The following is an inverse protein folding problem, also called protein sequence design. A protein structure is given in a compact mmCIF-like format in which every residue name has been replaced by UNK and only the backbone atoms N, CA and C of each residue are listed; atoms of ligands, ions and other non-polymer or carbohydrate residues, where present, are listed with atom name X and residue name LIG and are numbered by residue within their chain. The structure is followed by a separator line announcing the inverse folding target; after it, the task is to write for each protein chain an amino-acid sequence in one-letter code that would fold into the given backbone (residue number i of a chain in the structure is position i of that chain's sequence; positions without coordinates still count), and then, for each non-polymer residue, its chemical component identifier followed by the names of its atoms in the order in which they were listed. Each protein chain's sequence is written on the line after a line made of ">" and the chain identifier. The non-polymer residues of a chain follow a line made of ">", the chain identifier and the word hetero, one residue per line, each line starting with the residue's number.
data_IF_920520002862
#
_entry.id   IF_920520002862
#
_cell.length_a   1.000
_cell.length_b   1.000
_cell.length_c   1.000
_cell.angle_alpha   90.00
_cell.angle_beta   90.00
_cell.angle_gamma   90.00
#
_symmetry.space_group_name_H-M   'P 1'
#
loop_
_entity.id
_entity.type
_entity.pdbx_description
1 polymer ?
#
# COMPACT_ATOMS: atom_id res chain seq x y z
N UNK A 1 -17.29 3.52 -29.14
CA UNK A 1 -17.97 4.23 -28.15
C UNK A 1 -19.20 3.34 -27.83
N UNK A 2 -20.02 3.33 -26.77
CA UNK A 2 -21.28 2.64 -26.39
C UNK A 2 -21.86 3.21 -26.20
N UNK A 3 -23.27 2.77 -26.76
CA UNK A 3 -24.48 3.28 -27.16
C UNK A 3 -24.75 4.17 -25.44
N UNK A 4 -24.90 3.89 -24.52
CA UNK A 4 -25.09 4.80 -23.10
C UNK A 4 -23.52 6.00 -22.91
N UNK A 5 -22.86 5.66 -24.09
CA UNK A 5 -21.93 7.08 -24.01
C UNK A 5 -22.27 8.06 -25.33
N UNK A 6 -22.94 7.50 -25.48
CA UNK A 6 -23.40 8.40 -27.05
C UNK A 6 -24.46 9.45 -26.30
N UNK A 7 -25.32 8.65 -25.42
CA UNK A 7 -26.65 9.38 -24.98
C UNK A 7 -25.90 9.99 -23.78
N UNK A 8 -24.87 9.93 -22.92
CA UNK A 8 -24.06 10.68 -22.07
C UNK A 8 -23.37 12.05 -23.11
N UNK A 9 -23.36 12.19 -23.95
CA UNK A 9 -22.79 13.05 -24.95
C UNK A 9 -23.57 14.06 -25.46
N UNK A 10 -24.94 13.17 -26.15
CA UNK A 10 -25.79 13.70 -26.57
C UNK A 10 -26.63 15.22 -25.43
N UNK A 11 -26.52 14.12 -24.62
CA UNK A 11 -26.75 14.96 -22.93
C UNK A 11 -25.95 16.22 -22.96
N UNK A 12 -24.87 16.19 -22.81
CA UNK A 12 -23.48 17.29 -22.56
C UNK A 12 -23.88 18.16 -23.10
N UNK A 13 -24.24 17.91 -25.12
CA UNK A 13 -24.18 18.66 -25.85
C UNK A 13 -25.36 19.63 -25.79
N UNK A 14 -26.53 19.05 -25.59
CA UNK A 14 -27.56 19.86 -25.05
C UNK A 14 -27.80 20.98 -24.36
N UNK A 15 -27.41 20.63 -23.16
CA UNK A 15 -26.73 21.89 -21.88
C UNK A 15 -25.39 22.58 -22.09
N UNK A 16 -24.69 22.65 -23.25
CA UNK A 16 -23.56 23.51 -23.80
C UNK A 16 -22.77 23.12 -22.79
N UNK A 17 -22.27 21.39 -22.60
CA UNK A 17 -21.28 21.27 -22.51
C UNK A 17 -20.48 20.50 -23.11
N UNK A 18 -19.51 20.80 -23.94
CA UNK A 18 -18.22 19.86 -24.42
C UNK A 18 -17.63 19.36 -23.93
N UNK A 19 -17.65 17.62 -24.08
CA UNK A 19 -17.19 16.94 -23.05
C UNK A 19 -16.22 15.45 -24.89
N UNK A 20 -14.96 16.18 -24.24
CA UNK A 20 -13.75 15.20 -24.98
C UNK A 20 -13.58 13.82 -24.54
N UNK A 21 -14.38 12.44 -24.84
CA UNK A 21 -14.25 11.20 -24.38
C UNK A 21 -12.87 10.97 -25.04
N UNK A 22 -11.83 10.50 -23.87
CA UNK A 22 -10.27 9.92 -24.22
C UNK A 22 -10.45 8.51 -23.80
N UNK A 23 -10.89 7.50 -24.92
CA UNK A 23 -10.95 6.02 -24.44
C UNK A 23 -10.00 5.68 -23.81
N UNK A 24 -9.57 4.95 -22.78
CA UNK A 24 -8.76 4.35 -21.89
C UNK A 24 -7.96 3.34 -23.27
N UNK A 25 -7.12 3.38 -23.57
CA UNK A 25 -6.44 2.70 -24.67
C UNK A 25 -6.35 1.33 -24.27
N UNK A 26 -6.82 0.25 -24.97
CA UNK A 26 -7.03 -0.68 -24.84
C UNK A 26 -5.76 -1.40 -24.46
N UNK A 27 -5.49 -2.20 -22.88
CA UNK A 27 -4.67 -2.96 -23.23
C UNK A 27 -4.12 -3.49 -24.42
N UNK A 28 -3.07 -3.89 -24.45
CA UNK A 28 -2.85 -4.94 -25.64
C UNK A 28 -3.44 -6.45 -25.49
N UNK A 29 -4.02 -7.08 -26.31
CA UNK A 29 -4.37 -8.37 -26.38
C UNK A 29 -3.61 -9.46 -25.71
N UNK A 30 -1.93 -8.66 -25.88
CA UNK A 30 -0.62 -9.76 -25.58
C UNK A 30 0.28 -8.55 -24.75
N UNK A 31 0.24 -8.85 -23.52
CA UNK A 31 1.13 -8.11 -22.53
C UNK A 31 2.38 -9.01 -21.81
N UNK A 32 3.46 -8.82 -22.41
CA UNK A 32 4.18 -9.33 -21.71
C UNK A 32 5.15 -8.31 -20.97
N UNK A 33 4.61 -7.64 -19.85
CA UNK A 33 6.11 -7.11 -19.19
C UNK A 33 7.44 -7.01 -18.62
N UNK A 34 8.31 -6.14 -18.99
CA UNK A 34 9.78 -7.04 -18.77
C UNK A 34 9.66 -7.52 -17.59
N UNK A 35 10.13 -8.95 -17.33
CA UNK A 35 10.26 -9.35 -16.09
C UNK A 35 11.83 -8.08 -15.17
N UNK A 36 11.50 -7.89 -14.05
CA UNK A 36 12.39 -7.42 -13.29
C UNK A 36 14.07 -8.24 -13.55
N UNK A 37 14.73 -7.60 -14.09
CA UNK A 37 16.23 -7.89 -14.12
C UNK A 37 16.24 -8.68 -12.69
N UNK A 38 16.06 -8.40 -11.75
CA UNK A 38 16.50 -9.11 -10.01
C UNK A 38 15.90 -10.12 -9.72
N UNK A 39 14.85 -10.71 -10.63
CA UNK A 39 14.05 -12.10 -10.60
C UNK A 39 14.71 -12.92 -10.77
N UNK A 40 15.48 -12.76 -11.53
CA UNK A 40 16.79 -13.48 -12.04
C UNK A 40 17.85 -14.07 -10.58
N UNK A 41 18.10 -12.88 -9.74
CA UNK A 41 18.64 -12.97 -9.20
C UNK A 41 18.20 -12.58 -7.58
N UNK A 42 18.30 -14.43 -7.00
CA UNK A 42 18.12 -14.08 -5.21
C UNK A 42 19.93 -13.88 -4.76
N UNK A 43 19.66 -12.39 -3.86
CA UNK A 43 20.76 -12.38 -3.02
C UNK A 43 19.95 -11.63 -1.88
N UNK A 44 20.08 -12.74 -1.01
CA UNK A 44 19.93 -12.36 0.34
C UNK A 44 20.77 -11.12 0.96
N UNK A 45 20.35 -9.68 0.34
CA UNK A 45 21.04 -8.94 1.06
C UNK A 45 21.25 -8.73 2.70
N UNK A 46 22.42 -8.97 3.26
CA UNK A 46 22.83 -9.04 4.42
C UNK A 46 22.46 -7.75 5.38
N UNK A 47 22.08 -7.33 6.10
CA UNK A 47 21.17 -6.07 6.49
C UNK A 47 22.40 -5.69 7.26
N UNK A 48 23.13 -4.56 7.27
CA UNK A 48 23.67 -4.04 8.19
C UNK A 48 23.26 -3.08 9.34
N UNK A 49 23.79 -3.64 11.00
CA UNK A 49 23.12 -3.18 12.15
C UNK A 49 23.38 -2.26 12.18
N UNK A 50 22.93 -0.81 11.76
CA UNK A 50 22.90 0.58 12.26
C UNK A 50 22.13 1.36 11.78
N UNK A 51 21.06 2.00 12.58
CA UNK A 51 20.56 3.53 12.19
C UNK A 51 19.07 2.79 11.95
N UNK A 52 18.10 3.71 12.45
CA UNK A 52 16.72 3.95 12.37
C UNK A 52 15.83 2.54 12.03
N UNK A 53 14.82 1.79 12.05
CA UNK A 53 14.19 1.02 11.71
C UNK A 53 13.05 1.33 10.66
N UNK A 54 13.31 0.92 9.43
CA UNK A 54 13.01 1.50 8.29
C UNK A 54 11.38 0.88 7.79
N UNK A 55 10.24 1.28 8.10
CA UNK A 55 9.09 0.93 7.83
C UNK A 55 8.67 1.39 6.18
N UNK A 56 8.25 0.06 5.46
CA UNK A 56 7.34 0.37 4.34
C UNK A 56 6.18 0.68 4.42
N UNK A 57 5.57 1.96 4.07
CA UNK A 57 3.83 1.24 4.51
C UNK A 57 2.86 1.58 3.02
N UNK A 58 2.72 0.60 3.20
CA UNK A 58 1.69 -0.37 2.26
C UNK A 58 0.25 0.20 2.65
N UNK A 59 -0.23 1.06 1.48
CA UNK A 59 -1.60 1.13 2.02
C UNK A 59 -2.44 1.93 0.80
N UNK A 60 -3.99 2.09 0.96
CA UNK A 60 -4.29 2.23 -0.23
C UNK A 60 -4.25 3.97 -0.63
N UNK A 61 -3.95 4.41 -1.85
CA UNK A 61 -3.89 6.37 -1.66
C UNK A 61 -4.37 6.40 -3.27
N UNK A 62 -5.62 6.25 -3.33
CA UNK A 62 -6.48 6.87 -4.32
C UNK A 62 -7.64 8.09 -3.88
N UNK A 63 -7.56 8.04 -2.34
CA UNK A 63 -8.71 9.40 -2.38
C UNK A 63 -7.60 10.64 -1.11
N UNK A 64 -8.26 11.61 -1.47
CA UNK A 64 -7.80 12.72 -0.73
C UNK A 64 -7.74 12.33 0.93
N UNK A 65 -8.72 11.80 1.19
CA UNK A 65 -8.74 10.78 2.94
C UNK A 65 -7.44 10.33 3.05
N UNK A 66 -6.99 9.31 2.18
CA UNK A 66 -6.23 7.97 2.34
C UNK A 66 -4.92 8.76 2.35
N UNK A 67 -4.80 9.80 1.91
CA UNK A 67 -3.07 10.32 1.18
C UNK A 67 -2.68 11.61 2.89
N UNK A 68 -3.89 11.72 3.20
CA UNK A 68 -3.73 12.67 4.62
C UNK A 68 -3.41 11.76 5.57
N UNK A 69 -4.61 10.67 5.80
CA UNK A 69 -4.46 10.03 6.93
C UNK A 69 -2.92 8.88 6.94
N UNK A 70 -2.74 8.75 5.34
CA UNK A 70 -1.25 8.08 5.66
C UNK A 70 -0.19 8.96 5.88
N UNK A 71 -0.10 10.20 5.74
CA UNK A 71 1.05 10.88 6.03
C UNK A 71 1.24 11.58 7.29
N UNK A 72 -0.50 11.52 7.65
CA UNK A 72 -0.39 11.67 9.47
C UNK A 72 0.09 10.66 10.15
N UNK A 73 -0.21 9.84 9.87
CA UNK A 73 0.27 8.21 10.59
C UNK A 73 1.84 8.08 10.64
N UNK A 74 2.22 8.17 9.28
CA UNK A 74 3.38 8.16 8.89
C UNK A 74 4.25 9.70 9.93
N UNK A 75 4.07 10.55 9.88
CA UNK A 75 4.43 11.60 10.37
C UNK A 75 4.82 11.15 11.92
N UNK A 76 3.68 10.57 12.57
CA UNK A 76 4.08 10.25 14.24
C UNK A 76 4.57 8.89 14.11
N UNK A 77 4.66 7.74 13.56
CA UNK A 77 5.71 7.08 13.33
C UNK A 77 7.38 7.69 13.74
N UNK A 78 7.14 8.59 12.80
CA UNK A 78 8.77 9.13 12.16
C UNK A 78 8.95 9.98 13.97
N UNK A 79 8.16 10.59 14.69
CA UNK A 79 8.07 10.97 15.78
C UNK A 79 8.61 10.08 16.89
N UNK A 80 8.49 8.85 16.41
CA UNK A 80 8.90 7.61 17.31
C UNK A 80 10.29 6.64 17.18
N UNK A 81 10.82 7.83 16.07
CA UNK A 81 12.35 7.40 15.67
C UNK A 81 12.12 6.25 14.17
N UNK A 82 10.93 6.10 13.92
CA UNK A 82 11.58 5.04 12.67
C UNK A 82 11.41 6.15 11.53
N UNK A 83 11.82 5.37 10.07
CA UNK A 83 11.80 5.97 8.68
C UNK A 83 10.67 5.24 8.39
N UNK A 84 9.94 6.34 7.45
CA UNK A 84 8.74 5.38 7.21
C UNK A 84 8.63 6.02 5.48
N UNK A 85 8.71 4.97 4.76
CA UNK A 85 8.84 5.17 3.52
C UNK A 85 7.13 4.77 2.71
N UNK A 86 6.79 5.75 2.30
CA UNK A 86 5.30 5.87 1.20
C UNK A 86 5.18 5.60 -0.05
N UNK A 87 4.39 5.25 -0.45
CA UNK A 87 4.24 4.91 -2.14
C UNK A 87 4.18 6.13 -2.73
N UNK A 88 2.77 6.81 -2.27
CA UNK A 88 2.40 8.15 -2.60
C UNK A 88 3.34 9.11 -2.61
N UNK A 89 4.66 9.32 -2.27
CA UNK A 89 5.42 10.35 -1.96
C UNK A 89 6.50 9.46 -3.15
N UNK A 90 6.89 8.59 -3.13
CA UNK A 90 7.66 8.11 -4.44
C UNK A 90 6.57 8.48 -5.84
N UNK A 91 5.21 8.05 -5.82
CA UNK A 91 4.23 8.57 -7.23
C UNK A 91 4.19 9.82 -7.39
N UNK A 92 3.98 10.59 -6.35
CA UNK A 92 3.58 12.43 -6.48
C UNK A 92 4.33 13.07 -7.52
N UNK A 93 5.85 12.93 -7.90
CA UNK A 93 5.93 13.79 -8.98
C UNK A 93 5.67 13.03 -10.63
N UNK A 94 5.22 12.04 -10.62
CA UNK A 94 4.78 11.40 -11.50
C UNK A 94 2.88 11.60 -11.70
N UNK A 95 2.38 11.74 -10.91
CA UNK A 95 0.80 11.81 -10.63
C UNK A 95 0.40 13.41 -10.50
N UNK A 96 1.37 14.08 -10.07
CA UNK A 96 1.70 15.75 -10.28
C UNK A 96 1.41 16.50 -11.82
N UNK A 97 2.12 15.22 -12.46
CA UNK A 97 2.84 15.71 -14.17
C UNK A 97 4.19 16.43 -13.96
N UNK A 98 5.06 16.30 -12.89
CA UNK A 98 6.12 17.01 -12.70
C UNK A 98 7.21 15.96 -13.67
N UNK A 99 6.65 15.23 -13.40
CA UNK A 99 7.47 13.98 -14.34
C UNK A 99 6.22 13.00 -15.34
N UNK A 100 6.97 12.57 -16.31
CA UNK A 100 5.99 11.95 -17.45
C UNK A 100 5.56 10.53 -16.34
N UNK A 101 4.19 9.94 -16.23
CA UNK A 101 4.14 8.36 -15.96
C UNK A 101 4.96 7.55 -16.20
N UNK A 102 5.71 6.79 -15.55
CA UNK A 102 7.01 5.71 -15.77
C UNK A 102 6.42 4.55 -15.39
N UNK A 103 5.18 3.56 -15.66
CA UNK A 103 4.35 2.67 -14.60
C UNK A 103 5.55 1.36 -13.87
N UNK A 104 6.80 1.18 -15.24
CA UNK A 104 8.10 0.29 -14.95
C UNK A 104 9.03 0.90 -13.53
N UNK A 105 9.37 2.05 -14.07
CA UNK A 105 10.03 3.30 -12.98
C UNK A 105 9.63 3.04 -11.60
N UNK A 106 8.26 3.70 -11.82
CA UNK A 106 7.06 3.20 -10.35
C UNK A 106 7.13 1.96 -9.77
N UNK A 107 7.00 1.26 -10.31
CA UNK A 107 7.03 -0.56 -10.11
C UNK A 107 8.21 -0.82 -9.36
N UNK A 108 9.62 -0.36 -9.89
CA UNK A 108 10.80 -0.95 -9.46
C UNK A 108 10.91 -0.11 -8.51
N UNK A 109 10.87 1.19 -8.58
CA UNK A 109 10.94 2.23 -7.40
C UNK A 109 10.38 1.50 -5.82
N UNK A 110 9.42 1.31 -6.14
CA UNK A 110 8.47 0.19 -4.55
C UNK A 110 8.34 -0.72 -4.29
N UNK A 111 9.67 -1.53 -4.96
CA UNK A 111 9.79 -2.56 -5.00
C UNK A 111 11.25 -2.72 -4.06
N UNK A 112 11.97 -1.53 -4.89
CA UNK A 112 13.54 -1.70 -3.81
C UNK A 112 13.15 -0.64 -2.56
N UNK A 113 12.08 -0.37 -2.26
CA UNK A 113 11.80 0.70 -1.17
C UNK A 113 11.07 -0.49 -0.18
N UNK A 114 10.24 -1.16 -0.52
CA UNK A 114 10.14 -2.29 -0.26
C UNK A 114 11.25 -3.37 0.49
N UNK A 115 12.07 -3.54 -0.03
CA UNK A 115 13.12 -4.89 -0.30
C UNK A 115 14.32 -4.11 0.48
N UNK A 116 14.30 -2.92 1.07
CA UNK A 116 15.28 -2.05 1.61
C UNK A 116 14.61 -1.83 3.04
N UNK A 117 13.17 -2.17 3.25
CA UNK A 117 12.88 -1.84 4.64
C UNK A 117 12.90 -2.93 5.21
N UNK A 118 12.72 -2.16 6.95
CA UNK A 118 12.95 -3.35 7.74
C UNK A 118 11.64 -4.38 8.20
N UNK A 119 10.45 -3.62 8.35
CA UNK A 119 8.86 -4.22 8.11
C UNK A 119 7.90 -3.30 7.15
N UNK A 120 7.37 -4.26 6.80
CA UNK A 120 5.92 -3.57 6.03
C UNK A 120 4.90 -3.12 7.07
N UNK A 121 4.45 -2.39 6.81
CA UNK A 121 2.91 -1.91 7.69
C UNK A 121 1.79 -1.87 6.62
N UNK A 122 1.00 -3.15 6.43
CA UNK A 122 -0.09 -3.28 5.52
C UNK A 122 -1.10 -2.59 5.88
N UNK A 123 -2.19 -1.69 5.34
CA UNK A 123 -3.37 -1.25 5.90
C UNK A 123 -4.70 -2.39 4.59
N UNK A 124 -5.21 -2.99 6.14
CA UNK A 124 -5.91 -4.27 5.32
C UNK A 124 -7.14 -3.62 5.79
N UNK A 125 -8.03 -2.31 5.34
CA UNK A 125 -9.01 -1.95 4.99
C UNK A 125 -9.72 -2.46 3.99
N UNK A 126 -11.32 -2.39 4.57
CA UNK A 126 -12.37 -2.79 3.35
C UNK A 126 -12.72 -3.69 3.54
N UNK A 127 -13.69 -4.15 2.31
CA UNK A 127 -14.30 -5.87 2.56
C UNK A 127 -13.30 -6.85 1.53
N UNK A 128 -12.73 -6.09 0.34
CA UNK A 128 -11.57 -6.46 -0.16
C UNK A 128 -10.19 -5.49 -0.45
N UNK A 129 -9.13 -5.93 0.33
CA UNK A 129 -7.96 -4.42 1.02
C UNK A 129 -7.50 -4.89 -0.47
N UNK A 130 -6.86 -3.17 -0.44
CA UNK A 130 -6.40 -2.97 -1.80
C UNK A 130 -5.35 -3.97 -2.68
N UNK A 131 -5.81 -4.26 -3.68
CA UNK A 131 -4.94 -5.00 -4.65
C UNK A 131 -3.36 -4.78 -4.56
N UNK A 132 -2.76 -3.66 -4.78
CA UNK A 132 -1.30 -3.19 -4.65
C UNK A 132 -0.95 -3.69 -3.24
N UNK A 133 -1.68 -2.72 -1.77
CA UNK A 133 -1.14 -3.23 -0.82
C UNK A 133 -1.08 -4.77 -0.85
N UNK A 134 -2.27 -5.81 -0.82
CA UNK A 134 -2.34 -7.11 -0.79
C UNK A 134 -1.17 -7.75 -1.87
N UNK A 135 -0.54 -7.55 -3.27
CA UNK A 135 0.74 -7.84 -4.00
C UNK A 135 1.93 -7.31 -2.97
N UNK A 136 2.23 -6.42 -2.39
CA UNK A 136 3.43 -6.02 -1.29
C UNK A 136 3.74 -6.45 -0.65
N UNK A 137 2.43 -7.45 -0.07
CA UNK A 137 2.39 -8.17 1.45
C UNK A 137 2.89 -9.38 1.00
N UNK A 138 2.27 -9.95 -0.04
CA UNK A 138 2.74 -11.43 -0.48
C UNK A 138 4.34 -11.37 -0.88
N UNK A 139 4.31 -10.74 -1.45
CA UNK A 139 5.95 -10.45 -2.10
C UNK A 139 6.61 -10.29 -0.61
N UNK A 140 6.36 -9.61 0.52
CA UNK A 140 6.81 -9.31 1.59
C UNK A 140 7.52 -10.60 2.39
N UNK A 141 5.97 -11.53 2.44
CA UNK A 141 6.00 -12.59 3.33
C UNK A 141 6.89 -13.38 2.47
N UNK A 142 6.92 -13.87 0.93
CA UNK A 142 7.82 -14.15 -0.11
C UNK A 142 9.59 -14.44 0.67
N UNK A 143 10.08 -12.92 0.82
CA UNK A 143 11.23 -12.12 0.83
C UNK A 143 11.74 -12.68 2.69
N UNK A 144 10.46 -12.93 3.25
CA UNK A 144 11.08 -12.87 5.03
C UNK A 144 11.21 -11.36 5.24
N UNK A 145 10.20 -10.53 4.88
CA UNK A 145 10.18 -9.03 5.79
C UNK A 145 8.73 -9.21 6.72
N UNK A 146 9.03 -8.65 7.65
CA UNK A 146 7.78 -9.18 8.48
C UNK A 146 7.04 -8.07 8.11
N UNK A 147 5.44 -8.21 8.23
CA UNK A 147 4.31 -7.77 7.99
C UNK A 147 3.51 -7.42 9.32
N UNK A 148 3.26 -6.60 9.34
CA UNK A 148 2.49 -5.75 10.64
C UNK A 148 1.19 -5.80 9.56
N UNK A 149 -0.25 -6.23 9.74
CA UNK A 149 -1.37 -5.67 9.20
C UNK A 149 -1.75 -4.97 10.21
N UNK A 150 -2.70 -3.64 9.85
CA UNK A 150 -3.49 -3.13 10.11
C UNK A 150 -4.98 -3.11 10.00
N UNK A 151 -5.61 -3.23 10.94
CA UNK A 151 -6.83 -3.08 10.14
C UNK A 151 -7.60 -1.72 10.78
N UNK A 152 -8.24 -0.58 10.29
CA UNK A 152 -9.52 0.05 11.09
C UNK A 152 -11.07 -0.09 10.71
N UNK A 153 -11.26 -0.70 9.87
CA UNK A 153 -12.20 -0.85 9.47
C UNK A 153 -12.74 -2.06 10.41
N UNK A 154 -14.39 -2.31 10.75
CA UNK A 154 -15.03 -2.39 11.76
C UNK A 154 -15.84 -3.67 11.04
N UNK A 155 -16.69 -2.81 10.00
CA UNK A 155 -16.92 -5.12 9.09
C UNK A 155 -16.20 -5.42 8.99
N UNK A 156 -17.41 -6.82 9.22
CA UNK A 156 -16.12 -8.17 9.16
C UNK A 156 -16.38 -8.39 7.61
N UNK A 157 -15.27 -8.77 7.48
CA UNK A 157 -14.69 -9.20 5.94
C UNK A 157 -13.92 -10.69 5.76
N UNK A 158 -14.02 -10.67 4.84
CA UNK A 158 -13.32 -12.43 4.84
C UNK A 158 -13.46 -13.89 5.26
N UNK A 159 -12.63 -14.31 5.47
CA UNK A 159 -12.47 -15.90 6.52
C UNK A 159 -11.89 -16.50 7.55
N UNK A 160 -11.08 -15.59 8.06
CA UNK A 160 -10.07 -15.57 9.11
C UNK A 160 -11.09 -15.03 10.09
N UNK A 161 -11.66 -15.80 11.20
CA UNK A 161 -12.77 -15.38 12.61
C UNK A 161 -12.12 -14.77 13.15
N UNK A 162 -10.77 -14.22 13.81
CA UNK A 162 -9.65 -13.81 14.35
C UNK A 162 -9.02 -12.02 13.70
N UNK A 163 -9.33 -11.96 12.30
CA UNK A 163 -8.57 -10.85 11.25
C UNK A 163 -9.85 -10.10 10.91
N UNK A 164 -11.07 -10.21 10.48
CA UNK A 164 -11.92 -10.00 9.54
C UNK A 164 -11.27 -10.16 8.50
N UNK A 165 -10.66 -10.12 7.94
CA UNK A 165 -9.84 -10.15 6.41
C UNK A 165 -9.28 -11.75 5.39
N UNK A 166 -9.43 -11.51 4.92
CA UNK A 166 -8.92 -13.46 3.95
C UNK A 166 -8.04 -13.67 4.49
N UNK A 167 -7.44 -14.81 5.06
CA UNK A 167 -7.04 -15.46 5.75
C UNK A 167 -5.06 -15.54 5.40
N UNK A 168 -4.90 -15.57 3.68
CA UNK A 168 -4.02 -15.60 2.97
C UNK A 168 -3.26 -13.86 3.22
N UNK A 169 -3.77 -12.70 3.84
CA UNK A 169 -3.70 -11.34 4.20
C UNK A 169 -3.60 -11.75 5.65
N UNK A 170 -4.22 -12.55 6.87
CA UNK A 170 -4.00 -12.44 8.01
C UNK A 170 -2.80 -13.53 8.59
N UNK A 171 -2.86 -14.67 7.45
CA UNK A 171 -1.22 -15.60 7.79
C UNK A 171 0.13 -15.13 7.43
N UNK A 172 -0.65 -14.29 6.18
CA UNK A 172 1.04 -13.56 5.77
C UNK A 172 1.48 -12.61 6.78
N UNK A 173 0.59 -11.95 7.75
CA UNK A 173 0.78 -10.80 8.75
C UNK A 173 1.75 -11.72 10.04
N UNK A 174 3.08 -11.21 10.15
CA UNK A 174 3.63 -11.38 11.35
C UNK A 174 2.66 -10.69 12.71
N UNK A 175 2.27 -10.10 12.68
CA UNK A 175 1.18 -9.22 13.91
C UNK A 175 0.01 -8.58 13.08
N UNK A 176 -1.00 -8.41 13.62
CA UNK A 176 -2.49 -8.21 13.58
C UNK A 176 -2.87 -6.85 14.26
N UNK A 177 -3.23 -6.06 14.17
CA UNK A 177 -3.70 -5.05 14.78
C UNK A 177 -4.93 -4.84 14.01
N UNK A 178 -5.71 -5.03 15.08
CA UNK A 178 -7.62 -4.78 14.77
C UNK A 178 -7.93 -3.92 15.62
N UNK A 179 -7.84 -2.70 14.98
CA UNK A 179 -8.27 -1.24 15.72
C UNK A 179 -9.77 -1.38 16.50
N UNK A 180 -9.87 -1.42 18.05
CA UNK A 180 -11.18 -1.28 18.51
C UNK A 180 -12.32 -0.35 18.26
N UNK A 181 -13.31 -0.63 18.25
CA UNK A 181 -14.40 0.58 18.14
C UNK A 181 -14.44 1.95 19.25
N UNK A 182 -13.77 2.02 20.48
CA UNK A 182 -13.19 2.38 21.22
C UNK A 182 -11.85 3.63 20.78
N UNK A 183 -11.24 2.91 20.29
CA UNK A 183 -9.86 2.92 19.93
C UNK A 183 -9.52 4.17 18.85
N UNK A 184 -10.91 4.01 17.34
CA UNK A 184 -11.08 4.83 16.48
C UNK A 184 -10.40 6.02 15.96
N UNK A 185 -10.61 7.07 17.03
CA UNK A 185 -10.18 8.34 16.51
C UNK A 185 -8.54 8.91 17.80
N UNK A 186 -8.13 7.23 18.55
CA UNK A 186 -7.40 7.54 19.37
C UNK A 186 -5.88 7.08 18.46
N UNK A 187 -5.13 8.08 17.42
CA UNK A 187 -4.27 7.91 16.54
C UNK A 187 -2.98 7.56 17.08
N UNK A 188 -2.61 7.76 18.58
CA UNK A 188 -1.70 7.66 19.39
C UNK A 188 -1.30 6.16 19.92
N UNK A 189 -2.69 5.46 20.21
CA UNK A 189 -2.65 4.24 20.64
C UNK A 189 -2.75 3.55 19.25
N UNK A 190 -3.12 4.25 18.19
CA UNK A 190 -2.30 2.74 17.04
C UNK A 190 -1.24 3.20 16.51
N UNK A 191 -0.48 4.25 17.11
CA UNK A 191 1.06 4.61 16.77
C UNK A 191 1.88 3.75 17.81
N UNK A 192 1.07 3.52 19.01
CA UNK A 192 1.82 2.86 20.24
C UNK A 192 1.30 1.15 19.84
N UNK A 193 0.90 1.01 19.02
CA UNK A 193 0.52 -0.72 18.54
C UNK A 193 1.62 -1.10 17.84
N UNK A 194 1.82 -0.54 16.58
CA UNK A 194 2.52 -0.33 15.75
C UNK A 194 4.18 -0.40 16.07
N UNK A 195 4.25 0.94 16.96
CA UNK A 195 5.83 0.21 17.79
C UNK A 195 6.07 -0.19 18.50
N UNK A 196 5.00 -0.92 19.25
CA UNK A 196 5.46 -2.48 19.59
C UNK A 196 5.42 -3.54 18.96
N UNK A 197 4.78 -3.78 18.11
CA UNK A 197 4.83 -4.89 17.35
C UNK A 197 5.82 -4.89 16.44
N UNK A 198 6.54 -3.68 15.79
CA UNK A 198 7.93 -3.75 15.55
C UNK A 198 9.14 -3.76 16.35
N UNK A 199 9.01 -3.00 17.59
CA UNK A 199 10.05 -3.64 18.65
C UNK A 199 9.97 -4.85 18.88
N UNK A 200 8.98 -5.74 19.29
CA UNK A 200 9.10 -7.43 19.54
C UNK A 200 9.67 -7.56 18.31
N UNK A 201 9.62 -7.75 17.79
CA UNK A 201 10.35 -8.05 16.01
C UNK A 201 11.75 -8.08 16.20
N UNK A 202 12.10 -6.90 16.89
CA UNK A 202 13.82 -6.21 17.14
C UNK A 202 14.36 -6.90 17.65
N UNK A 203 13.77 -7.30 18.69
CA UNK A 203 14.16 -8.17 19.78
C UNK A 203 13.53 -9.77 20.31
N UNK A 204 13.82 -10.43 19.16
CA UNK A 204 13.32 -11.75 18.73
C UNK A 204 14.73 -12.48 17.39
N UNK A 205 15.49 -11.70 17.49
CA UNK A 205 16.69 -12.06 16.47
C UNK A 205 18.15 -12.87 17.40
N UNK A 206 17.92 -13.30 18.27
CA UNK A 206 18.76 -13.86 19.35
C UNK A 206 18.34 -15.49 19.47
#
# INVERSE_FOLDING_TARGET
>A
MSDGMLEIRSLAESIGLEIEYKPCSKPPEFWQPPLPDWLASDAAMAREASHSTKIYFAAPLFTQAEWQWNKKLAQLLEARGFVVVLPQDTARPMLSGETSFDPQELFRSNVNDLKSSNVVLAILDQADPDSGTCWEQGYAYSANIPVIGLRTDIRRAGDDPNAAVNLMLSRSCSEMIVVPCSKREDLDWVVGQIENAVKKRAGKST
#
